data_IF_302768792144
#
_entry.id   IF_302768792144
#
_cell.length_a   1.000
_cell.length_b   1.000
_cell.length_c   1.000
_cell.angle_alpha   90.00
_cell.angle_beta   90.00
_cell.angle_gamma   90.00
#
_symmetry.space_group_name_H-M   'P 1'
#
loop_
_entity.id
_entity.type
_entity.pdbx_description
1 polymer ?
#
# COMPACT_ATOMS: atom_id res chain seq x y z
N UNK A 1 12.04 -14.74 -13.58
CA UNK A 1 10.46 -14.97 -13.36
C UNK A 1 9.56 -16.01 -13.71
N UNK A 2 9.71 -17.10 -12.74
CA UNK A 2 8.77 -18.00 -13.17
C UNK A 2 7.30 -17.68 -13.75
N UNK A 3 7.08 -18.56 -14.92
CA UNK A 3 5.70 -17.85 -15.61
C UNK A 3 4.58 -18.65 -14.88
N UNK A 4 3.96 -17.90 -13.94
CA UNK A 4 2.48 -18.36 -13.78
C UNK A 4 1.05 -19.09 -14.29
N UNK A 5 1.24 -20.29 -13.91
CA UNK A 5 -0.16 -20.66 -14.81
C UNK A 5 -1.53 -19.29 -14.44
N UNK A 6 -2.12 -19.71 -15.61
CA UNK A 6 -3.38 -18.31 -15.76
C UNK A 6 -4.36 -18.79 -14.00
N UNK A 7 -4.80 -20.05 -14.09
CA UNK A 7 -5.23 -20.38 -12.92
C UNK A 7 -5.16 -19.74 -11.71
N UNK A 8 -3.88 -20.04 -11.39
CA UNK A 8 -2.91 -19.40 -10.28
C UNK A 8 -2.68 -17.77 -9.88
N UNK A 9 -2.77 -17.33 -11.05
CA UNK A 9 -2.60 -15.93 -11.13
C UNK A 9 -4.15 -15.68 -10.92
N UNK A 10 -5.16 -15.93 -11.34
CA UNK A 10 -6.31 -15.25 -11.18
C UNK A 10 -6.77 -15.81 -9.73
N UNK A 11 -6.51 -16.71 -9.13
CA UNK A 11 -7.08 -17.51 -7.87
C UNK A 11 -6.04 -16.28 -6.60
N UNK A 12 -5.09 -16.96 -6.74
CA UNK A 12 -4.16 -15.53 -5.82
C UNK A 12 -4.53 -14.18 -5.75
N UNK A 13 -4.74 -13.72 -7.26
CA UNK A 13 -4.81 -12.15 -7.54
C UNK A 13 -6.41 -11.84 -6.90
N UNK A 14 -7.38 -12.75 -7.12
CA UNK A 14 -8.57 -12.89 -6.40
C UNK A 14 -8.72 -12.41 -5.08
N UNK A 15 -8.17 -13.69 -4.21
CA UNK A 15 -7.91 -13.71 -2.46
C UNK A 15 -7.25 -12.31 -2.01
N UNK A 16 -6.05 -11.89 -2.84
CA UNK A 16 -5.11 -10.64 -2.56
C UNK A 16 -6.33 -9.29 -2.72
N UNK A 17 -7.23 -9.52 -3.86
CA UNK A 17 -7.96 -8.59 -3.83
C UNK A 17 -8.95 -8.25 -2.77
N UNK A 18 -9.51 -8.74 -2.73
CA UNK A 18 -10.44 -9.41 -0.91
C UNK A 18 -10.08 -8.76 -0.39
N UNK A 19 -9.08 -9.17 0.12
CA UNK A 19 -8.11 -8.55 1.38
C UNK A 19 -7.88 -7.59 1.35
N UNK A 20 -7.19 -6.88 0.51
CA UNK A 20 -7.00 -5.46 0.01
C UNK A 20 -8.43 -5.04 0.11
N UNK A 21 -9.02 -5.19 -0.46
CA UNK A 21 -10.75 -4.31 -0.39
C UNK A 21 -11.56 -4.55 1.32
N UNK A 22 -11.21 -5.76 1.82
CA UNK A 22 -11.70 -5.40 3.39
C UNK A 22 -11.21 -4.54 4.15
N UNK A 23 -9.73 -4.47 3.79
CA UNK A 23 -8.62 -3.63 4.87
C UNK A 23 -9.20 -2.43 4.66
N UNK A 24 -8.92 -1.72 3.19
CA UNK A 24 -9.29 -0.70 2.46
C UNK A 24 -10.56 -0.20 3.23
N UNK A 25 -11.34 -0.62 2.84
CA UNK A 25 -13.12 -0.82 3.33
C UNK A 25 -13.04 -0.15 4.51
N UNK A 26 -11.89 -1.01 5.51
CA UNK A 26 -12.64 -1.08 7.14
C UNK A 26 -12.88 0.28 7.65
N UNK A 27 -12.33 1.80 7.45
CA UNK A 27 -13.06 3.24 7.63
C UNK A 27 -14.77 3.34 7.80
N UNK A 28 -14.71 2.92 6.53
CA UNK A 28 -16.10 3.09 6.19
C UNK A 28 -17.22 2.46 6.85
N UNK A 29 -16.86 1.00 7.80
CA UNK A 29 -17.65 0.64 8.28
C UNK A 29 -17.69 1.28 10.27
N UNK A 30 -15.98 1.06 10.14
CA UNK A 30 -15.61 1.22 11.60
C UNK A 30 -14.58 2.99 11.08
N UNK A 31 -15.16 4.12 12.01
CA UNK A 31 -14.44 5.44 11.42
C UNK A 31 -13.07 5.77 12.29
N UNK A 32 -13.27 5.26 13.27
CA UNK A 32 -11.90 5.18 14.47
C UNK A 32 -10.88 3.91 14.39
N UNK A 33 -11.49 3.35 14.08
CA UNK A 33 -10.87 1.76 14.66
C UNK A 33 -10.28 1.41 13.41
N UNK A 34 -11.64 1.33 12.21
CA UNK A 34 -10.90 1.30 11.21
C UNK A 34 -9.67 2.04 10.22
N UNK A 35 -9.36 3.36 10.26
CA UNK A 35 -8.52 3.60 9.95
C UNK A 35 -7.19 3.53 10.47
N UNK A 36 -7.06 2.71 11.54
CA UNK A 36 -5.98 1.78 11.75
C UNK A 36 -5.72 0.70 10.75
N UNK A 37 -7.08 -0.01 10.24
CA UNK A 37 -7.06 -1.32 9.64
C UNK A 37 -6.62 -0.53 7.78
N UNK A 38 -6.77 0.42 7.53
CA UNK A 38 -6.72 1.17 6.14
C UNK A 38 -4.82 0.93 5.82
N UNK A 39 -3.84 1.10 6.56
CA UNK A 39 -2.52 0.50 6.37
C UNK A 39 -2.21 -0.80 5.75
N UNK A 40 -3.15 -1.67 6.32
CA UNK A 40 -2.87 -2.89 5.89
C UNK A 40 -3.05 -3.57 4.62
N UNK A 41 -4.21 -2.68 3.73
CA UNK A 41 -4.18 -2.92 2.11
C UNK A 41 -3.21 -2.87 1.39
N UNK A 42 -2.06 -2.26 2.31
CA UNK A 42 -0.75 -1.97 1.79
C UNK A 42 0.03 -3.65 1.31
N UNK A 43 -0.17 -4.64 2.57
CA UNK A 43 0.62 -5.81 2.43
C UNK A 43 -0.23 -6.82 1.26
N UNK A 44 -1.48 -7.03 1.25
CA UNK A 44 -1.91 -7.59 -0.09
C UNK A 44 -1.06 -7.35 -1.30
N UNK A 45 -1.46 -6.16 -1.57
CA UNK A 45 -0.89 -5.33 -2.72
C UNK A 45 0.67 -5.87 -2.87
N UNK A 46 1.22 -5.52 -1.77
CA UNK A 46 2.83 -5.73 -1.97
C UNK A 46 3.23 -7.47 -2.15
N UNK A 47 2.36 -8.12 -1.49
CA UNK A 47 2.74 -9.27 -1.16
C UNK A 47 2.71 -9.99 -2.96
N UNK A 48 1.50 -9.58 -3.42
CA UNK A 48 1.27 -9.87 -4.96
C UNK A 48 2.29 -9.06 -6.10
N UNK A 49 2.87 -7.73 -6.23
CA UNK A 49 4.02 -7.41 -6.66
C UNK A 49 5.66 -8.27 -6.20
N UNK A 50 5.50 -8.50 -5.08
CA UNK A 50 6.61 -9.09 -4.74
C UNK A 50 6.52 -10.45 -5.49
N UNK A 51 5.60 -11.61 -5.73
CA UNK A 51 5.46 -12.91 -6.26
C UNK A 51 5.25 -12.47 -7.86
N UNK A 52 4.92 -11.73 -8.57
CA UNK A 52 5.50 -11.13 -9.97
C UNK A 52 4.78 -9.35 -10.04
N UNK A 53 5.19 -8.44 -10.52
CA UNK A 53 4.98 -6.84 -10.70
C UNK A 53 3.40 -6.85 -10.70
N UNK A 54 3.21 -7.82 -12.30
CA UNK A 54 2.00 -7.69 -13.03
C UNK A 54 0.88 -8.20 -12.22
N UNK A 55 0.82 -9.11 -11.61
CA UNK A 55 -0.07 -9.57 -10.27
C UNK A 55 -0.37 -8.92 -9.25
N UNK A 56 0.58 -7.51 -8.72
CA UNK A 56 0.64 -6.18 -8.46
C UNK A 56 -0.21 -5.30 -8.82
N UNK A 57 0.16 -4.97 -10.02
CA UNK A 57 -0.98 -4.17 -10.50
C UNK A 57 -2.21 -4.45 -11.19
N UNK A 58 -2.34 -6.00 -11.46
CA UNK A 58 -3.75 -6.10 -11.08
C UNK A 58 -4.70 -6.62 -10.25
N UNK A 59 -4.16 -6.59 -9.12
CA UNK A 59 -4.43 -6.56 -7.71
C UNK A 59 -4.42 -5.03 -7.30
N UNK A 60 -4.11 -4.06 -7.61
CA UNK A 60 -3.94 -2.92 -7.19
C UNK A 60 -5.12 -2.26 -8.10
N UNK A 61 -5.08 -2.54 -9.36
CA UNK A 61 -6.76 -1.78 -10.16
C UNK A 61 -8.16 -2.50 -9.91
N UNK A 62 -7.94 -3.78 -9.48
CA UNK A 62 -9.11 -4.40 -9.48
C UNK A 62 -9.65 -4.47 -8.01
N UNK A 63 -8.76 -3.87 -6.62
CA UNK A 63 -9.19 -3.64 -5.70
C UNK A 63 -9.67 -2.06 -5.75
N UNK A 64 -8.88 -0.69 -6.73
CA UNK A 64 -9.79 0.25 -6.69
C UNK A 64 -11.19 -0.04 -7.25
N UNK A 65 -11.24 -0.93 -8.22
CA UNK A 65 -12.75 -0.89 -9.09
C UNK A 65 -13.62 -1.21 -7.98
N UNK A 66 -12.90 -2.13 -7.11
CA UNK A 66 -14.24 -2.73 -6.37
C UNK A 66 -14.51 -1.83 -5.01
N UNK A 67 -13.64 -0.97 -5.12
CA UNK A 67 -13.51 -0.12 -3.79
C UNK A 67 -14.74 0.88 -4.17
N UNK A 68 -14.56 1.28 -5.54
CA UNK A 68 -15.12 2.44 -6.08
C UNK A 68 -16.94 2.52 -5.99
N UNK A 69 -17.02 0.97 -5.77
CA UNK A 69 -18.48 0.94 -5.34
C UNK A 69 -19.02 0.90 -4.42
N UNK A 70 -18.03 0.99 -3.24
CA UNK A 70 -18.03 1.04 -1.77
C UNK A 70 -17.76 2.45 -0.88
N UNK A 71 -16.86 2.96 -1.36
CA UNK A 71 -16.83 3.94 -1.44
C UNK A 71 -15.55 4.76 -1.92
N UNK A 72 -15.85 5.92 -2.75
CA UNK A 72 -14.88 6.98 -3.36
C UNK A 72 -13.81 7.23 -2.90
N UNK A 73 -14.33 7.90 -1.31
CA UNK A 73 -12.92 8.38 -0.64
C UNK A 73 -11.87 7.57 -0.23
N UNK A 74 -12.31 6.23 0.01
CA UNK A 74 -10.94 5.28 0.16
C UNK A 74 -10.56 4.78 -1.00
N UNK A 75 -11.10 4.59 -1.97
CA UNK A 75 -10.54 4.01 -3.30
C UNK A 75 -9.17 5.52 -3.95
N UNK A 76 -9.90 6.58 -3.88
CA UNK A 76 -8.74 7.69 -3.97
C UNK A 76 -7.57 7.52 -2.79
N UNK A 77 -7.38 7.20 -1.50
CA UNK A 77 -6.95 7.05 -1.08
C UNK A 77 -5.52 5.91 -1.36
N UNK A 78 -5.93 4.83 -1.37
CA UNK A 78 -5.75 3.48 -2.39
C UNK A 78 -4.53 3.50 -3.19
N UNK A 79 -4.95 4.35 -4.13
CA UNK A 79 -5.10 4.84 -5.54
C UNK A 79 -3.24 5.43 -5.47
N UNK A 80 -3.34 7.03 -4.51
CA UNK A 80 -2.38 7.45 -4.30
C UNK A 80 -1.65 7.03 -3.08
N UNK A 81 -2.15 6.73 -1.88
CA UNK A 81 -0.96 6.23 -0.92
C UNK A 81 -0.94 4.53 -0.98
N UNK A 82 -1.48 4.21 -0.36
CA UNK A 82 -1.47 2.82 0.26
C UNK A 82 -1.21 1.30 -0.99
N UNK A 83 -1.88 1.80 -1.61
CA UNK A 83 -1.90 0.82 -3.10
C UNK A 83 -0.53 0.80 -3.78
N UNK A 84 -0.08 2.39 -4.21
CA UNK A 84 0.61 2.48 -4.60
C UNK A 84 2.09 2.17 -3.78
N UNK A 85 2.05 2.88 -2.88
CA UNK A 85 3.04 2.09 -1.60
C UNK A 85 3.36 0.10 -1.79
N UNK A 86 2.65 0.00 -1.63
CA UNK A 86 2.11 -1.55 -1.60
C UNK A 86 3.27 -1.92 -3.04
N UNK A 87 2.75 -1.63 -4.21
CA UNK A 87 3.38 -2.34 -5.39
C UNK A 87 4.85 -1.79 -5.24
N UNK A 88 5.28 -0.52 -5.40
CA UNK A 88 7.08 -0.04 -5.25
C UNK A 88 7.34 -0.93 -3.88
N UNK A 89 6.94 -1.09 -2.97
CA UNK A 89 7.69 -1.43 -1.63
C UNK A 89 7.67 -2.89 -2.35
N UNK A 90 6.69 -4.38 -2.66
CA UNK A 90 6.84 -5.25 -3.55
C UNK A 90 7.74 -5.53 -4.53
N UNK A 91 7.65 -4.62 -5.97
CA UNK A 91 8.31 -4.75 -7.19
C UNK A 91 10.28 -4.23 -6.12
N UNK A 92 10.33 -3.49 -5.56
CA UNK A 92 12.15 -2.97 -5.49
C UNK A 92 12.88 -3.61 -4.12
N UNK A 93 12.06 -3.94 -3.18
CA UNK A 93 12.51 -4.21 -1.63
C UNK A 93 13.36 -5.19 -2.22
N UNK A 94 13.19 -6.45 -3.12
CA UNK A 94 14.18 -7.68 -3.75
C UNK A 94 15.17 -7.03 -4.54
N UNK A 95 14.37 -6.88 -5.30
CA UNK A 95 15.16 -6.41 -6.85
C UNK A 95 16.57 -5.24 -6.18
N UNK A 96 16.01 -4.10 -5.67
CA UNK A 96 17.03 -3.00 -5.34
C UNK A 96 17.91 -2.88 -4.35
N UNK A 97 17.13 -3.66 -3.24
CA UNK A 97 17.40 -3.58 -2.04
C UNK A 97 16.91 -2.56 -1.61
N UNK A 98 16.83 -2.69 0.42
CA UNK A 98 16.02 -1.74 1.07
C UNK A 98 15.89 -0.46 0.97
N UNK A 99 16.85 0.22 0.76
CA UNK A 99 17.65 1.62 1.04
C UNK A 99 16.61 1.93 -0.50
N UNK A 100 16.81 1.44 -1.04
CA UNK A 100 16.49 1.83 -2.53
C UNK A 100 14.70 2.03 -2.03
N UNK A 101 13.97 0.94 -1.52
CA UNK A 101 12.46 0.58 -1.66
C UNK A 101 11.88 1.60 -0.41
N UNK A 102 13.24 1.73 0.45
CA UNK A 102 12.65 3.29 1.50
C UNK A 102 12.35 4.66 0.70
N UNK A 103 13.23 5.15 0.17
CA UNK A 103 13.72 6.27 -0.62
C UNK A 103 12.36 6.42 -1.93
N UNK A 104 12.41 4.85 -2.82
CA UNK A 104 10.87 5.50 -3.49
C UNK A 104 9.95 5.60 -2.90
N UNK A 105 9.36 4.66 -1.98
CA UNK A 105 8.14 4.30 -0.84
C UNK A 105 8.14 5.32 -0.38
N UNK A 106 8.76 6.62 0.31
CA UNK A 106 8.42 7.35 1.06
C UNK A 106 8.61 8.63 0.45
N UNK A 107 9.08 9.07 -1.16
CA UNK A 107 9.02 9.84 -2.40
C UNK A 107 7.37 9.84 -2.76
N UNK A 108 6.81 8.26 -2.87
CA UNK A 108 5.18 8.16 -3.44
C UNK A 108 4.80 8.42 -2.67
N UNK A 109 4.92 8.49 -1.15
CA UNK A 109 3.89 8.37 -0.41
C UNK A 109 3.58 9.95 0.12
N UNK A 110 4.99 10.55 0.03
CA UNK A 110 5.01 11.86 0.44
C UNK A 110 4.31 13.02 -0.48
N UNK A 111 3.94 12.34 -1.74
CA UNK A 111 3.58 12.94 -3.02
C UNK A 111 2.24 12.50 -2.96
N UNK A 112 1.79 11.42 -2.83
CA UNK A 112 0.69 11.16 -2.61
C UNK A 112 -0.14 12.19 -1.87
N UNK A 113 0.14 12.24 -0.59
CA UNK A 113 -0.43 12.52 0.77
C UNK A 113 -0.49 14.36 0.30
N UNK A 114 0.65 15.18 -0.54
CA UNK A 114 0.47 16.27 -1.02
C UNK A 114 -0.63 16.25 -2.18
N UNK A 115 -0.97 15.62 -3.21
CA UNK A 115 -2.22 15.34 -4.16
C UNK A 115 -3.26 15.37 -3.26
N UNK A 116 -3.51 14.37 -2.60
CA UNK A 116 -4.70 13.93 -1.82
C UNK A 116 -5.13 15.08 -0.68
N UNK A 117 -4.28 16.39 -0.40
CA UNK A 117 -4.49 17.16 0.84
C UNK A 117 -4.54 18.51 -0.05
N UNK A 118 -3.78 18.65 -1.42
CA UNK A 118 -4.13 20.03 -1.98
C UNK A 118 -4.88 20.21 -3.48
N UNK A 119 -5.27 18.87 -3.92
CA UNK A 119 -6.45 18.88 -5.24
C UNK A 119 -7.68 17.78 -4.78
N UNK A 120 -7.45 17.34 -3.81
CA UNK A 120 -8.83 16.42 -3.47
C UNK A 120 -9.78 16.78 -1.82
N UNK A 121 -9.01 18.22 -1.63
CA UNK A 121 -9.27 18.63 0.32
C UNK A 121 -10.19 17.64 0.96
N UNK A 122 -9.49 16.39 0.94
CA UNK A 122 -10.39 15.35 1.89
C UNK A 122 -10.03 16.23 3.13
N UNK A 123 -10.95 15.88 4.02
CA UNK A 123 -11.49 16.71 4.86
C UNK A 123 -10.73 16.46 6.34
N UNK A 124 -10.15 14.71 5.87
CA UNK A 124 -9.32 14.40 7.06
C UNK A 124 -7.59 14.81 7.23
N UNK A 125 -7.19 15.75 5.88
CA UNK A 125 -6.25 16.19 6.34
C UNK A 125 -5.94 17.70 6.14
N UNK A 126 -7.41 18.38 5.43
CA UNK A 126 -7.55 19.87 5.35
C UNK A 126 -7.67 20.41 6.45
N UNK A 127 -7.59 19.70 7.53
CA UNK A 127 -7.96 20.81 9.12
C UNK A 127 -6.28 21.70 9.27
N UNK A 128 -5.54 20.42 9.48
CA UNK A 128 -4.16 20.91 9.17
C UNK A 128 -3.40 21.61 8.12
N UNK A 129 -3.80 21.72 7.04
CA UNK A 129 -4.14 23.30 5.98
C UNK A 129 -3.86 24.43 6.47
N UNK A 130 -5.24 24.19 6.90
CA UNK A 130 -5.73 26.29 7.60
C UNK A 130 -4.84 26.67 9.03
N UNK A 131 -4.24 25.34 9.92
CA UNK A 131 -3.76 26.00 10.82
C UNK A 131 -2.42 26.11 10.83
N UNK A 132 -1.49 25.44 9.78
CA UNK A 132 -0.04 25.38 9.32
C UNK A 132 0.69 26.17 8.24
N UNK A 133 1.79 26.68 8.09
CA UNK A 133 2.11 27.24 6.64
C UNK A 133 2.47 26.15 5.70
N UNK A 134 2.08 26.33 4.27
CA UNK A 134 2.07 25.21 3.23
C UNK A 134 3.88 24.19 3.35
N UNK A 135 4.72 25.34 3.50
CA UNK A 135 5.72 24.94 3.37
C UNK A 135 6.75 23.74 4.79
N UNK A 136 5.51 23.99 5.97
CA UNK A 136 5.90 23.07 6.79
C UNK A 136 4.62 22.23 7.27
N UNK A 137 3.59 21.73 6.06
CA UNK A 137 2.93 20.72 5.88
C UNK A 137 3.75 19.75 4.87
N UNK A 138 4.40 20.45 3.86
CA UNK A 138 5.04 19.76 3.09
C UNK A 138 6.34 18.85 4.08
N UNK A 139 7.01 19.52 4.62
CA UNK A 139 8.02 19.06 5.79
C UNK A 139 7.84 18.09 6.92
N UNK A 140 6.34 17.94 7.27
CA UNK A 140 5.44 17.05 8.18
C UNK A 140 5.48 15.91 7.41
N UNK A 141 4.84 16.17 6.43
CA UNK A 141 4.52 14.78 5.46
C UNK A 141 5.35 13.98 4.95
N UNK A 142 6.68 14.83 4.70
CA UNK A 142 7.57 14.32 4.21
C UNK A 142 8.25 13.12 5.04
N UNK A 143 8.44 13.81 6.57
CA UNK A 143 9.24 13.19 8.00
C UNK A 143 8.03 12.34 8.22
N UNK A 144 6.99 12.11 8.22
CA UNK A 144 5.84 11.36 8.22
C UNK A 144 5.79 9.98 7.12
N UNK A 145 5.75 10.30 6.34
CA UNK A 145 6.68 9.49 4.58
C UNK A 145 7.05 8.48 5.03
N UNK A 146 8.47 9.09 5.49
CA UNK A 146 9.41 8.43 5.71
C UNK A 146 9.75 7.27 6.85
N UNK A 147 9.34 7.94 8.03
CA UNK A 147 9.49 7.16 8.90
C UNK A 147 7.80 5.62 8.84
N UNK A 148 7.11 5.89 8.49
CA UNK A 148 5.92 4.71 8.09
C UNK A 148 6.65 4.14 6.55
N UNK A 149 7.06 4.43 5.51
CA UNK A 149 7.70 3.65 4.46
C UNK A 149 8.67 2.90 5.28
N UNK A 150 9.69 3.60 5.78
CA UNK A 150 10.50 2.78 6.89
C UNK A 150 10.30 1.49 7.60
N UNK A 151 9.28 1.92 8.36
CA UNK A 151 8.48 0.74 9.41
C UNK A 151 8.30 0.02 8.61
N UNK A 152 7.12 -0.03 7.52
CA UNK A 152 6.54 -0.64 6.60
C UNK A 152 7.43 -1.56 5.76
N UNK A 153 8.50 -1.00 5.14
CA UNK A 153 9.71 -2.32 4.42
C UNK A 153 10.51 -3.07 5.15
N UNK A 154 10.47 -2.63 6.44
CA UNK A 154 11.22 -3.75 7.44
C UNK A 154 10.68 -4.35 8.10
N UNK A 155 9.15 -4.28 8.34
CA UNK A 155 7.72 -5.24 8.53
C UNK A 155 7.49 -6.20 7.78
N UNK A 156 7.93 -5.89 6.01
CA UNK A 156 7.37 -6.26 4.95
C UNK A 156 8.61 -7.30 4.59
N UNK A 157 9.75 -6.65 4.85
CA UNK A 157 11.10 -8.35 4.92
C UNK A 157 11.15 -8.52 5.78
N UNK A 158 10.64 -9.06 7.07
CA UNK A 158 10.57 -9.97 8.02
C UNK A 158 9.55 -10.69 8.00
N UNK A 159 8.48 -10.47 7.09
CA UNK A 159 6.70 -10.93 6.85
C UNK A 159 7.31 -12.20 5.93
N UNK A 160 8.13 -11.73 4.59
CA UNK A 160 8.69 -12.41 3.53
C UNK A 160 9.84 -13.30 3.76
N UNK A 161 10.81 -13.15 4.73
CA UNK A 161 11.70 -14.44 4.77
C UNK A 161 11.00 -15.19 6.04
N UNK A 162 9.93 -14.96 6.85
CA UNK A 162 9.24 -15.75 7.90
C UNK A 162 8.75 -16.37 6.93
N UNK A 163 7.84 -16.23 5.91
CA UNK A 163 6.93 -17.06 4.61
C UNK A 163 8.03 -18.00 3.68
N UNK A 164 9.08 -17.54 3.61
CA UNK A 164 9.93 -18.15 2.98
C UNK A 164 10.51 -19.26 3.83
N UNK A 165 10.93 -19.26 4.81
CA UNK A 165 11.70 -19.57 6.11
C UNK A 165 10.55 -21.14 6.42
N UNK A 166 9.29 -21.19 6.32
CA UNK A 166 8.11 -21.74 6.32
C UNK A 166 8.26 -22.73 5.13
N UNK A 167 8.60 -21.93 4.03
CA UNK A 167 8.02 -22.79 2.65
C UNK A 167 9.43 -23.66 2.43
N UNK A 168 10.33 -23.29 3.26
CA UNK A 168 11.68 -24.07 2.86
C UNK A 168 11.66 -25.35 4.27
N UNK A 169 10.88 -24.84 5.30
CA UNK A 169 10.62 -26.46 6.21
C UNK A 169 9.55 -27.24 5.94
N UNK A 170 8.73 -27.03 4.76
CA UNK A 170 7.79 -28.20 4.37
C UNK A 170 8.57 -28.79 3.00
N UNK A 171 9.50 -28.57 2.94
CA UNK A 171 10.28 -29.73 1.95
C UNK A 171 11.85 -31.03 2.58
N UNK A 172 11.40 -31.22 3.66
CA UNK A 172 12.47 -32.18 3.68
C UNK A 172 11.64 -33.37 4.19
#
# INVERSE_FOLDING_TARGET
>A
MKKMNVVRFISIGGILTTIAVIFQSAPVFLPVIGLAFSPLSTLPIALAAFYNISLGIAVFFSSALILTLVSVQETVILLFTTGLLGIIMGALLYRKGILVSILFSSAILSLGMILLTFVLDISAFGDLTNTVSTPLTVLIFSSFSLIYASTWNICFRKFINYLIRIKLTNIS
#
